data_IF_696218303461
#
_entry.id   IF_696218303461
#
_cell.length_a   1.000
_cell.length_b   1.000
_cell.length_c   1.000
_cell.angle_alpha   90.00
_cell.angle_beta   90.00
_cell.angle_gamma   90.00
#
_symmetry.space_group_name_H-M   'P 1'
#
loop_
_entity.id
_entity.type
_entity.pdbx_description
1 polymer ?
#
# COMPACT_ATOMS: atom_id res chain seq x y z
N UNK A 1 -16.21 54.75 43.91
CA UNK A 1 -17.02 54.79 44.27
C UNK A 1 -18.14 55.17 44.38
N UNK A 2 -19.55 54.93 43.73
CA UNK A 2 -20.65 55.06 43.93
C UNK A 2 -21.44 53.80 43.38
N UNK A 3 -21.55 52.49 44.05
CA UNK A 3 -22.71 51.53 43.61
C UNK A 3 -24.46 52.34 43.68
N UNK A 4 -25.01 51.66 42.41
CA UNK A 4 -26.31 51.51 42.26
C UNK A 4 -26.62 50.12 41.92
N UNK A 5 -27.67 49.42 42.68
CA UNK A 5 -27.92 48.14 42.42
C UNK A 5 -29.48 48.30 42.71
N UNK A 6 -30.05 47.91 41.79
CA UNK A 6 -31.58 47.22 41.46
C UNK A 6 -31.86 45.79 40.64
N UNK A 7 -32.06 45.12 41.21
CA UNK A 7 -32.84 43.99 40.91
C UNK A 7 -34.67 44.32 40.56
N UNK A 8 -35.07 43.06 40.03
CA UNK A 8 -36.14 42.85 39.51
C UNK A 8 -36.63 43.02 37.96
N UNK A 9 -36.48 41.71 37.10
CA UNK A 9 -37.82 40.86 36.94
C UNK A 9 -38.55 41.36 35.59
N UNK A 10 -38.77 40.87 34.64
CA UNK A 10 -39.95 40.31 33.76
C UNK A 10 -39.76 38.76 33.14
N UNK A 11 -40.62 38.01 33.40
CA UNK A 11 -40.29 36.73 32.77
C UNK A 11 -41.26 36.68 31.61
N UNK A 12 -40.86 36.26 30.62
CA UNK A 12 -41.95 36.16 29.49
C UNK A 12 -41.44 34.30 28.87
N UNK A 13 -43.02 33.71 29.21
CA UNK A 13 -43.13 32.20 29.30
C UNK A 13 -44.07 32.20 27.82
N UNK A 14 -43.78 31.47 27.00
CA UNK A 14 -45.03 30.62 26.28
C UNK A 14 -44.64 29.83 26.16
N UNK A 15 -44.81 28.71 26.62
CA UNK A 15 -45.46 26.93 26.11
C UNK A 15 -46.48 26.99 25.66
N UNK A 16 -46.46 25.78 24.32
CA UNK A 16 -47.35 24.60 24.05
C UNK A 16 -46.51 24.31 23.34
N UNK A 17 -46.28 22.47 23.01
CA UNK A 17 -47.29 21.52 24.40
C UNK A 17 -47.02 20.19 23.03
N UNK A 18 -46.36 18.88 23.12
CA UNK A 18 -46.55 17.68 24.05
C UNK A 18 -48.07 17.04 22.95
N UNK A 19 -48.12 15.96 22.72
CA UNK A 19 -47.60 14.67 23.35
C UNK A 19 -47.93 13.55 22.38
N UNK A 20 -46.77 12.52 21.93
CA UNK A 20 -47.00 10.98 22.03
C UNK A 20 -47.92 10.59 20.76
N UNK A 21 -47.31 9.26 20.72
CA UNK A 21 -47.74 7.90 20.72
C UNK A 21 -47.07 7.16 20.35
N UNK A 22 -46.51 5.93 21.00
CA UNK A 22 -46.07 4.66 21.51
C UNK A 22 -46.35 3.63 20.19
N UNK A 23 -45.82 2.81 19.58
CA UNK A 23 -45.37 1.48 20.15
C UNK A 23 -44.75 0.60 18.96
N UNK A 24 -44.45 -0.51 19.29
CA UNK A 24 -43.23 -1.30 18.84
C UNK A 24 -44.20 -2.11 17.80
N UNK A 25 -43.23 -2.77 16.42
CA UNK A 25 -43.43 -3.74 15.97
C UNK A 25 -42.17 -4.38 15.28
N UNK A 26 -42.28 -5.87 16.09
CA UNK A 26 -40.86 -6.56 15.14
C UNK A 26 -41.88 -6.87 14.13
N UNK A 27 -40.51 -6.73 12.71
CA UNK A 27 -41.12 -7.91 12.03
C UNK A 27 -39.68 -8.13 11.41
N UNK A 28 -39.90 -9.94 11.19
CA UNK A 28 -38.76 -10.64 10.64
C UNK A 28 -39.54 -10.63 9.33
N UNK A 29 -38.90 -11.02 8.29
CA UNK A 29 -38.77 -11.79 6.59
C UNK A 29 -37.69 -11.05 5.87
N UNK A 30 -36.71 -11.40 5.26
CA UNK A 30 -36.42 -12.50 4.39
C UNK A 30 -36.47 -11.86 3.27
N UNK A 31 -35.33 -11.88 2.83
CA UNK A 31 -35.34 -11.99 0.89
C UNK A 31 -34.30 -12.83 0.29
N UNK A 32 -34.13 -13.72 0.55
CA UNK A 32 -33.25 -14.87 0.07
C UNK A 32 -33.69 -14.87 -1.42
N UNK A 33 -32.95 -13.96 -1.76
CA UNK A 33 -32.87 -14.34 -3.39
C UNK A 33 -32.12 -16.07 -3.98
N UNK A 34 -32.66 -17.11 -4.13
CA UNK A 34 -32.54 -17.73 -4.81
C UNK A 34 -32.39 -18.00 -6.58
N UNK A 35 -31.50 -17.68 -6.99
CA UNK A 35 -31.45 -17.79 -8.48
C UNK A 35 -30.81 -19.03 -8.75
N UNK A 36 -31.36 -20.24 -9.28
CA UNK A 36 -31.69 -21.56 -9.62
C UNK A 36 -30.81 -21.43 -11.03
N UNK A 37 -29.86 -22.45 -11.32
CA UNK A 37 -28.97 -22.61 -12.39
C UNK A 37 -30.21 -23.06 -13.34
N UNK A 38 -29.28 -22.95 -14.07
CA UNK A 38 -29.57 -23.55 -15.89
C UNK A 38 -29.42 -23.09 -16.68
N UNK A 39 -28.14 -23.08 -17.64
CA UNK A 39 -27.90 -24.12 -18.49
C UNK A 39 -28.14 -23.37 -20.23
N UNK A 40 -27.35 -23.15 -21.45
CA UNK A 40 -26.02 -24.31 -21.21
C UNK A 40 -24.98 -23.52 -21.62
N UNK A 41 -23.64 -24.11 -21.75
CA UNK A 41 -22.48 -23.78 -22.61
C UNK A 41 -23.04 -23.08 -24.25
N UNK A 42 -22.81 -22.08 -25.17
CA UNK A 42 -22.58 -21.82 -26.28
C UNK A 42 -21.57 -20.58 -26.50
N UNK A 43 -20.68 -20.78 -26.86
CA UNK A 43 -19.67 -20.04 -27.70
C UNK A 43 -18.33 -20.70 -27.68
N UNK A 44 -17.74 -21.80 -28.27
CA UNK A 44 -16.76 -21.94 -28.55
C UNK A 44 -16.47 -21.31 -30.03
N UNK A 45 -15.57 -21.27 -30.83
CA UNK A 45 -15.79 -20.40 -31.83
C UNK A 45 -15.50 -18.68 -32.24
N UNK A 46 -14.68 -18.49 -31.82
CA UNK A 46 -13.58 -17.15 -32.75
C UNK A 46 -12.17 -17.89 -32.27
N UNK A 47 -11.87 -19.14 -32.55
CA UNK A 47 -10.43 -19.26 -33.40
C UNK A 47 -10.22 -18.66 -34.64
N UNK A 48 -9.11 -17.48 -34.63
CA UNK A 48 -8.76 -17.30 -35.51
C UNK A 48 -7.68 -17.61 -36.09
N UNK A 49 -7.84 -18.61 -37.26
CA UNK A 49 -6.58 -19.54 -37.40
C UNK A 49 -5.76 -19.02 -38.01
N UNK A 50 -5.18 -17.80 -37.95
CA UNK A 50 -4.73 -17.02 -38.86
C UNK A 50 -2.55 -16.13 -37.76
N UNK A 51 -2.99 -17.16 -36.84
CA UNK A 51 -1.45 -16.71 -36.00
C UNK A 51 -0.61 -17.35 -36.08
N UNK A 52 -0.10 -18.97 -36.83
CA UNK A 52 0.42 -19.61 -36.71
C UNK A 52 1.63 -19.73 -37.64
N UNK A 53 1.94 -18.34 -38.33
CA UNK A 53 3.54 -18.16 -39.41
C UNK A 53 4.39 -16.64 -39.15
N UNK A 54 4.79 -16.20 -38.07
CA UNK A 54 5.47 -15.93 -37.38
C UNK A 54 6.68 -16.07 -36.48
N UNK A 55 6.93 -17.57 -36.40
CA UNK A 55 8.04 -17.95 -35.74
C UNK A 55 9.53 -18.22 -36.70
N UNK A 56 10.23 -17.45 -36.66
CA UNK A 56 11.75 -18.36 -37.52
C UNK A 56 12.29 -16.49 -37.67
N UNK A 57 12.83 -16.37 -36.26
CA UNK A 57 14.14 -15.65 -35.97
C UNK A 57 15.03 -15.83 -34.77
N UNK A 58 16.37 -15.74 -35.12
CA UNK A 58 16.97 -17.09 -34.25
C UNK A 58 17.19 -16.84 -32.80
N UNK A 59 17.33 -17.83 -31.87
CA UNK A 59 17.73 -17.96 -30.48
C UNK A 59 19.07 -17.36 -30.99
N UNK A 60 19.78 -15.82 -30.22
CA UNK A 60 20.79 -15.70 -30.04
C UNK A 60 21.02 -15.33 -28.53
N UNK A 61 21.35 -16.26 -27.96
CA UNK A 61 22.34 -16.46 -26.75
C UNK A 61 23.13 -14.78 -26.37
N UNK A 62 22.10 -13.83 -25.96
CA UNK A 62 22.48 -13.10 -25.52
C UNK A 62 22.54 -12.48 -24.16
N UNK A 63 23.33 -12.91 -23.70
CA UNK A 63 24.32 -12.74 -22.58
C UNK A 63 23.73 -11.59 -22.15
N UNK A 64 22.67 -10.78 -21.15
CA UNK A 64 22.71 -9.80 -20.84
C UNK A 64 23.45 -8.78 -19.99
N UNK A 65 23.61 -7.53 -20.16
CA UNK A 65 24.74 -6.66 -19.42
C UNK A 65 24.27 -6.27 -18.65
N UNK A 66 24.46 -5.70 -17.24
CA UNK A 66 24.30 -4.60 -16.86
C UNK A 66 23.47 -3.53 -17.35
N UNK A 67 24.50 -2.92 -18.58
CA UNK A 67 24.25 -1.79 -19.65
C UNK A 67 23.48 -1.74 -20.40
N UNK A 68 22.32 -3.23 -20.73
CA UNK A 68 21.14 -3.21 -21.68
C UNK A 68 20.17 -2.72 -20.19
N UNK A 69 20.06 -3.68 -19.07
CA UNK A 69 19.40 -3.58 -18.20
C UNK A 69 18.62 -1.41 -18.12
N UNK A 70 19.60 -0.62 -17.76
CA UNK A 70 19.53 0.47 -17.42
C UNK A 70 19.22 1.71 -18.92
N UNK A 71 19.36 0.93 -19.95
CA UNK A 71 18.75 1.85 -20.84
C UNK A 71 17.60 1.19 -21.08
N UNK A 72 17.06 -0.39 -20.93
CA UNK A 72 15.67 -1.02 -20.63
C UNK A 72 14.56 -0.15 -20.35
N UNK A 73 15.49 0.51 -19.29
CA UNK A 73 14.41 1.31 -17.61
C UNK A 73 13.97 2.61 -18.67
N UNK A 74 14.28 3.52 -19.05
CA UNK A 74 14.17 4.56 -19.71
C UNK A 74 13.06 4.53 -20.50
N UNK A 75 13.07 3.05 -21.37
CA UNK A 75 12.73 2.98 -22.29
C UNK A 75 11.50 2.00 -22.10
N UNK A 76 11.27 1.39 -21.27
CA UNK A 76 9.93 0.58 -20.80
C UNK A 76 8.79 2.14 -19.96
N UNK A 77 9.22 2.95 -19.08
CA UNK A 77 8.61 3.31 -18.75
C UNK A 77 7.73 4.52 -19.17
N UNK A 78 8.50 4.31 -20.43
CA UNK A 78 7.35 5.43 -21.63
C UNK A 78 6.76 4.87 -21.85
N UNK A 79 6.89 3.21 -22.20
CA UNK A 79 6.16 2.09 -23.11
C UNK A 79 5.14 1.54 -22.21
N UNK A 80 4.83 1.61 -20.72
CA UNK A 80 4.08 1.14 -20.03
C UNK A 80 2.46 1.37 -20.37
N UNK A 81 2.08 2.45 -20.77
CA UNK A 81 0.47 3.18 -21.10
C UNK A 81 0.21 2.09 -22.19
N UNK A 82 0.96 1.59 -23.13
CA UNK A 82 1.11 0.84 -24.05
C UNK A 82 0.83 -0.97 -23.65
N UNK A 83 -0.36 -1.48 -24.23
CA UNK A 83 -0.67 -2.68 -23.79
C UNK A 83 0.44 -3.61 -24.16
N UNK A 84 1.34 -3.56 -25.31
CA UNK A 84 2.25 -4.14 -26.00
C UNK A 84 3.72 -3.55 -24.83
N UNK A 85 3.67 -2.48 -24.73
CA UNK A 85 4.91 -2.66 -23.33
C UNK A 85 4.62 -3.45 -22.14
N UNK A 86 3.39 -3.83 -21.31
CA UNK A 86 3.31 -4.11 -20.75
C UNK A 86 3.39 -5.55 -21.00
N UNK A 87 2.99 -6.33 -21.77
CA UNK A 87 3.66 -7.35 -22.59
C UNK A 87 4.81 -7.35 -22.58
N UNK A 88 5.84 -7.20 -23.12
CA UNK A 88 7.27 -6.72 -23.14
C UNK A 88 7.87 -7.27 -21.61
N UNK A 89 7.71 -5.94 -20.90
CA UNK A 89 7.80 -6.05 -19.66
C UNK A 89 7.87 -7.59 -18.59
N UNK A 90 6.52 -7.92 -19.03
CA UNK A 90 5.71 -9.65 -18.58
C UNK A 90 6.79 -10.58 -19.06
N UNK A 91 7.29 -10.44 -20.48
CA UNK A 91 7.94 -11.23 -20.91
C UNK A 91 9.71 -11.32 -20.59
N UNK A 92 10.42 -10.30 -20.43
CA UNK A 92 11.45 -9.77 -19.65
C UNK A 92 11.57 -10.40 -18.10
N UNK A 93 10.33 -10.13 -17.40
CA UNK A 93 10.13 -10.97 -16.25
C UNK A 93 10.24 -12.09 -16.40
N UNK A 94 9.60 -13.38 -17.57
CA UNK A 94 9.64 -14.65 -17.62
C UNK A 94 11.02 -15.05 -17.73
N UNK A 95 11.79 -14.37 -18.81
CA UNK A 95 13.20 -14.78 -18.83
C UNK A 95 13.97 -14.67 -18.07
N UNK A 96 14.05 -13.44 -17.38
CA UNK A 96 14.22 -13.33 -16.03
C UNK A 96 14.17 -14.88 -14.73
N UNK A 97 12.85 -14.81 -14.83
CA UNK A 97 12.75 -16.43 -13.73
C UNK A 97 13.52 -17.52 -14.50
N UNK A 98 13.40 -18.05 -15.68
CA UNK A 98 13.71 -19.37 -16.25
C UNK A 98 15.26 -19.55 -16.51
N UNK A 99 15.75 -18.39 -16.86
CA UNK A 99 17.04 -18.70 -16.63
C UNK A 99 17.95 -19.20 -15.27
N UNK A 100 17.82 -20.03 -15.04
CA UNK A 100 19.47 -20.63 -13.53
C UNK A 100 20.44 -20.69 -14.34
N UNK A 101 21.18 -20.03 -14.01
CA UNK A 101 22.63 -20.43 -14.03
C UNK A 101 23.50 -20.28 -12.72
N UNK A 102 24.57 -20.99 -12.39
CA UNK A 102 25.22 -21.15 -11.18
C UNK A 102 26.13 -20.01 -11.18
N UNK A 103 26.47 -18.69 -12.09
CA UNK A 103 27.61 -17.87 -11.93
C UNK A 103 27.10 -16.53 -11.04
N UNK A 104 27.87 -16.87 -9.72
CA UNK A 104 27.23 -16.13 -8.79
C UNK A 104 27.48 -14.44 -8.98
N UNK A 105 27.83 -13.80 -9.57
CA UNK A 105 27.78 -11.95 -10.53
C UNK A 105 26.38 -12.25 -11.22
N UNK A 106 26.06 -13.17 -11.73
CA UNK A 106 24.85 -13.39 -12.91
C UNK A 106 23.50 -12.82 -12.31
N UNK A 107 23.76 -14.08 -10.79
CA UNK A 107 22.80 -14.18 -9.88
C UNK A 107 22.36 -12.45 -9.07
N UNK A 108 23.76 -11.72 -8.85
CA UNK A 108 23.66 -10.49 -8.23
C UNK A 108 23.07 -9.27 -9.33
N UNK A 109 23.63 -9.21 -10.33
CA UNK A 109 23.17 -8.62 -12.15
C UNK A 109 21.29 -8.70 -11.62
N UNK A 110 20.88 -10.37 -11.52
CA UNK A 110 19.37 -10.55 -11.38
C UNK A 110 18.87 -9.92 -10.56
N UNK A 111 19.20 -10.23 -9.27
CA UNK A 111 18.69 -9.25 -7.88
C UNK A 111 18.56 -7.63 -7.88
N UNK A 112 19.51 -6.99 -8.61
CA UNK A 112 19.36 -6.02 -9.00
C UNK A 112 18.42 -5.32 -9.77
N UNK A 113 18.43 -6.56 -10.94
CA UNK A 113 16.86 -6.77 -12.16
C UNK A 113 15.43 -6.45 -11.25
N UNK A 114 15.55 -7.21 -10.47
CA UNK A 114 14.06 -7.37 -9.42
C UNK A 114 14.01 -6.21 -8.39
N UNK A 115 14.63 -5.71 -7.68
CA UNK A 115 14.79 -4.32 -7.21
C UNK A 115 14.57 -3.46 -7.89
N UNK A 116 14.93 -3.24 -9.12
CA UNK A 116 14.49 -1.99 -9.75
C UNK A 116 13.16 -2.66 -10.54
N UNK A 117 12.62 -3.76 -10.58
CA UNK A 117 11.33 -4.22 -11.04
C UNK A 117 10.64 -3.60 -9.94
N UNK A 118 10.88 -4.22 -8.94
CA UNK A 118 9.64 -3.77 -7.78
C UNK A 118 9.72 -2.73 -7.53
N UNK A 119 10.76 -1.35 -7.84
CA UNK A 119 10.65 0.10 -7.64
C UNK A 119 9.79 0.32 -8.67
N UNK A 120 9.76 0.00 -9.67
CA UNK A 120 9.17 0.36 -10.84
C UNK A 120 7.63 0.04 -10.45
N UNK A 121 7.34 -1.58 -10.33
CA UNK A 121 5.89 -1.39 -10.13
C UNK A 121 5.50 -1.25 -8.82
N UNK A 122 6.54 -0.66 -7.58
CA UNK A 122 5.77 0.30 -6.98
C UNK A 122 5.50 1.31 -7.40
N UNK A 123 5.93 2.42 -8.10
CA UNK A 123 5.52 3.61 -8.59
C UNK A 123 4.14 3.51 -9.71
N UNK A 124 4.03 2.58 -10.12
CA UNK A 124 3.10 2.20 -10.67
C UNK A 124 1.83 2.06 -10.15
N UNK A 125 2.33 1.66 -9.02
CA UNK A 125 1.21 0.95 -7.65
C UNK A 125 0.48 -0.23 -7.47
N UNK A 126 1.61 -1.14 -8.20
CA UNK A 126 1.23 -2.59 -8.40
C UNK A 126 1.73 -3.48 -7.18
N UNK A 127 1.37 -2.88 -6.24
CA UNK A 127 2.60 -3.13 -4.80
C UNK A 127 2.41 -4.82 -4.84
N UNK A 128 1.15 -5.80 -5.11
CA UNK A 128 1.49 -7.20 -4.93
C UNK A 128 2.65 -7.41 -5.78
N UNK A 129 3.31 -7.05 -7.15
CA UNK A 129 4.19 -7.54 -7.97
C UNK A 129 5.31 -6.74 -7.48
N UNK A 130 5.20 -5.93 -6.96
CA UNK A 130 6.74 -4.50 -6.26
C UNK A 130 6.97 -6.16 -5.82
N UNK A 131 6.30 -6.19 -4.58
CA UNK A 131 6.70 -7.18 -3.38
C UNK A 131 7.13 -8.67 -3.73
N UNK A 132 6.70 -9.38 -5.01
CA UNK A 132 6.95 -10.76 -5.58
C UNK A 132 8.49 -10.73 -6.24
N UNK A 133 8.36 -8.93 -6.53
CA UNK A 133 10.16 -8.85 -7.29
C UNK A 133 10.97 -8.94 -5.98
N UNK A 134 10.60 -7.97 -5.45
CA UNK A 134 11.35 -7.89 -3.77
C UNK A 134 11.91 -9.27 -3.31
N UNK A 135 10.90 -9.99 -3.34
CA UNK A 135 11.05 -11.53 -2.68
C UNK A 135 12.05 -12.28 -3.35
N UNK A 136 12.19 -12.08 -4.85
CA UNK A 136 13.31 -12.70 -5.67
C UNK A 136 14.15 -12.33 -5.20
N UNK A 137 14.66 -11.18 -4.75
CA UNK A 137 16.02 -10.50 -4.57
C UNK A 137 16.56 -11.12 -2.78
N UNK A 138 15.49 -11.58 -1.94
CA UNK A 138 15.79 -11.76 -0.83
C UNK A 138 16.45 -13.13 -1.05
N UNK A 139 16.27 -13.89 -1.56
CA UNK A 139 16.19 -15.57 -2.08
C UNK A 139 17.71 -15.22 -2.67
N UNK A 140 18.29 -14.63 -3.23
CA UNK A 140 19.47 -14.64 -3.60
C UNK A 140 20.53 -14.64 -2.26
N UNK A 141 20.36 -13.24 -1.41
CA UNK A 141 21.25 -13.01 -0.32
C UNK A 141 21.16 -14.48 0.74
N UNK A 142 20.40 -15.56 1.13
CA UNK A 142 19.90 -16.80 1.45
C UNK A 142 21.04 -17.68 1.03
N UNK A 143 20.84 -17.57 -0.60
CA UNK A 143 22.44 -18.46 -0.97
C UNK A 143 23.97 -17.90 -0.90
N UNK A 144 24.08 -16.83 -0.63
CA UNK A 144 25.50 -16.27 -0.47
C UNK A 144 25.85 -16.11 0.96
N UNK A 145 24.83 -16.64 1.75
CA UNK A 145 25.56 -16.79 3.41
C UNK A 145 25.31 -18.20 3.66
N UNK A 146 25.19 -19.20 2.75
CA UNK A 146 25.51 -20.85 3.24
C UNK A 146 26.44 -20.96 2.72
N UNK A 147 28.04 -20.84 3.58
CA UNK A 147 28.12 -22.10 4.28
C UNK A 147 27.64 -23.02 5.01
N UNK A 148 27.49 -24.65 4.86
CA UNK A 148 26.74 -25.18 5.57
C UNK A 148 26.83 -25.35 6.94
N UNK A 149 26.80 -24.54 8.17
CA UNK A 149 26.87 -25.06 9.48
C UNK A 149 25.12 -25.58 10.02
N UNK A 150 24.66 -26.25 10.44
CA UNK A 150 23.72 -27.13 10.15
C UNK A 150 23.47 -26.83 12.10
N UNK A 151 22.67 -26.14 12.55
CA UNK A 151 21.59 -26.23 13.74
C UNK A 151 20.73 -24.94 13.85
N UNK A 152 21.07 -23.39 12.91
CA UNK A 152 19.89 -22.53 13.28
C UNK A 152 18.50 -22.25 12.61
N UNK A 153 17.89 -23.03 11.43
CA UNK A 153 17.19 -22.94 10.42
C UNK A 153 15.63 -23.23 11.24
N UNK A 154 15.55 -23.25 12.94
CA UNK A 154 14.08 -22.74 13.42
C UNK A 154 13.71 -22.32 14.22
N UNK A 155 14.01 -20.72 14.25
CA UNK A 155 13.74 -19.06 14.97
C UNK A 155 13.28 -18.22 14.24
N UNK A 156 13.49 -18.02 12.75
CA UNK A 156 13.41 -16.89 11.85
C UNK A 156 12.27 -17.29 10.74
N UNK A 157 11.68 -18.31 11.31
CA UNK A 157 10.30 -19.33 10.10
C UNK A 157 8.55 -18.64 9.75
N UNK A 158 9.62 -17.67 8.50
CA UNK A 158 8.50 -17.29 7.88
C UNK A 158 8.10 -18.52 6.92
N UNK A 159 7.24 -19.18 7.26
CA UNK A 159 7.24 -20.57 6.37
C UNK A 159 6.29 -20.28 5.30
N UNK A 160 6.59 -19.01 4.11
CA UNK A 160 5.98 -18.84 2.58
C UNK A 160 6.08 -20.20 1.81
N UNK A 161 4.54 -20.22 1.44
CA UNK A 161 4.91 -20.98 -0.13
C UNK A 161 5.34 -20.30 -1.35
N UNK A 162 6.96 -20.66 -1.50
CA UNK A 162 7.39 -20.02 -2.60
C UNK A 162 6.61 -20.16 -3.48
N UNK A 163 5.84 -21.00 -4.16
CA UNK A 163 5.18 -21.06 -5.21
C UNK A 163 4.20 -20.28 -5.43
N UNK A 164 3.37 -19.61 -4.74
CA UNK A 164 2.36 -18.74 -4.37
C UNK A 164 2.73 -17.14 -4.96
N UNK A 165 4.37 -16.94 -4.60
CA UNK A 165 4.95 -15.49 -4.81
C UNK A 165 5.75 -16.01 -6.09
N UNK A 166 5.59 -17.13 -7.04
CA UNK A 166 6.07 -16.94 -8.36
C UNK A 166 5.18 -15.73 -9.14
N UNK A 167 6.24 -15.11 -10.32
CA UNK A 167 5.31 -14.23 -10.62
C UNK A 167 4.83 -15.26 -12.43
N UNK A 168 3.42 -15.10 -12.61
CA UNK A 168 2.85 -16.24 -13.54
C UNK A 168 1.58 -15.48 -14.29
N UNK A 169 0.77 -16.41 -14.79
CA UNK A 169 0.14 -15.73 -15.99
C UNK A 169 -1.28 -14.99 -15.27
N UNK A 170 -1.19 -15.37 -13.72
CA UNK A 170 -2.60 -14.82 -12.88
C UNK A 170 -2.32 -13.23 -12.81
N UNK A 171 -0.79 -12.56 -12.79
CA UNK A 171 0.00 -11.45 -12.89
C UNK A 171 -0.11 -10.90 -14.22
N UNK A 172 0.59 -11.48 -15.34
CA UNK A 172 -0.11 -11.09 -16.49
C UNK A 172 -1.42 -10.67 -17.18
N UNK A 173 -2.68 -11.33 -16.57
CA UNK A 173 -3.96 -10.47 -16.52
C UNK A 173 -4.13 -9.10 -15.62
N UNK A 174 -3.85 -9.34 -14.88
CA UNK A 174 -3.78 -7.92 -13.97
C UNK A 174 -2.99 -6.91 -14.64
N UNK A 175 -1.91 -7.35 -14.65
CA UNK A 175 -0.89 -6.30 -15.53
C UNK A 175 -1.48 -5.46 -16.66
N UNK A 176 -1.92 -6.67 -17.77
CA UNK A 176 -2.09 -6.18 -19.28
C UNK A 176 -3.03 -5.15 -19.45
N UNK A 177 -4.46 -6.30 -18.57
CA UNK A 177 -5.63 -5.67 -18.85
C UNK A 177 -5.83 -4.56 -18.24
N UNK A 178 -5.53 -4.17 -17.19
CA UNK A 178 -5.51 -2.61 -16.36
C UNK A 178 -4.33 -1.89 -16.83
N UNK A 179 -4.85 -0.76 -17.46
CA UNK A 179 -4.33 0.69 -17.80
C UNK A 179 -3.21 1.06 -16.93
N UNK A 180 -2.20 0.96 -16.75
CA UNK A 180 -1.13 1.83 -16.03
C UNK A 180 -1.13 2.98 -16.35
N UNK A 181 -1.87 4.27 -14.95
CA UNK A 181 -1.93 5.29 -15.40
C UNK A 181 -0.17 6.08 -15.33
N UNK A 182 0.35 6.63 -15.95
CA UNK A 182 1.23 6.85 -16.05
C UNK A 182 1.49 8.61 -15.95
N UNK A 183 0.84 8.76 -16.57
CA UNK A 183 0.72 10.55 -16.64
C UNK A 183 -0.19 11.10 -15.93
N UNK A 184 -0.14 12.51 -15.05
CA UNK A 184 -0.31 13.38 -14.21
C UNK A 184 -1.78 13.13 -14.01
N UNK A 185 -2.76 12.76 -13.89
CA UNK A 185 -3.87 13.24 -13.86
C UNK A 185 -4.00 13.57 -12.63
N UNK A 186 -4.88 15.08 -12.04
CA UNK A 186 -4.84 15.58 -10.96
C UNK A 186 -5.01 14.33 -9.53
N UNK A 187 -4.17 14.56 -9.06
CA UNK A 187 -4.17 13.13 -7.53
C UNK A 187 -6.07 13.24 -7.31
N UNK A 188 -6.72 12.08 -8.09
CA UNK A 188 -8.17 12.00 -7.15
C UNK A 188 -7.86 12.01 -5.58
N UNK A 189 -8.97 12.80 -5.58
CA UNK A 189 -9.19 12.71 -3.83
C UNK A 189 -9.35 11.19 -3.13
N UNK A 190 -9.23 11.13 -1.90
CA UNK A 190 -9.11 10.15 -1.61
C UNK A 190 -10.38 9.74 -1.04
N UNK A 191 -10.91 8.49 -1.40
CA UNK A 191 -12.56 8.85 -0.44
C UNK A 191 -12.65 7.75 0.69
N UNK A 192 -13.79 8.17 1.28
CA UNK A 192 -13.55 7.16 2.68
C UNK A 192 -13.60 5.51 2.58
N UNK A 193 -13.09 5.03 3.49
CA UNK A 193 -13.33 3.82 3.49
C UNK A 193 -13.24 3.20 4.89
N UNK A 194 -14.08 2.44 5.30
CA UNK A 194 -14.87 1.79 6.89
C UNK A 194 -13.35 0.58 7.46
N UNK A 195 -13.17 0.23 8.19
CA UNK A 195 -12.76 -0.84 8.73
C UNK A 195 -13.36 -2.35 8.05
N UNK A 196 -14.50 -2.20 8.41
CA UNK A 196 -15.42 -3.54 7.84
C UNK A 196 -15.07 -3.43 6.18
N UNK A 197 -14.66 -2.52 5.68
CA UNK A 197 -14.46 -2.70 4.10
C UNK A 197 -13.14 -3.27 3.53
N UNK A 198 -12.25 -2.23 4.52
CA UNK A 198 -10.89 -2.75 4.59
C UNK A 198 -10.41 -4.46 5.21
N UNK A 199 -11.56 -4.45 6.57
CA UNK A 199 -11.47 -6.44 6.29
C UNK A 199 -11.57 -6.91 5.70
N UNK A 200 -12.46 -6.78 4.91
CA UNK A 200 -13.46 -7.45 3.91
C UNK A 200 -12.99 -7.98 2.68
N UNK A 201 -11.69 -6.64 2.40
CA UNK A 201 -10.76 -6.95 1.20
C UNK A 201 -9.66 -8.33 1.81
N UNK A 202 -9.70 -8.96 2.49
CA UNK A 202 -9.03 -9.83 2.80
C UNK A 202 -9.58 -11.16 3.28
N UNK A 203 -11.13 -10.84 3.08
CA UNK A 203 -11.79 -12.44 3.19
C UNK A 203 -12.67 -12.56 1.83
N UNK A 204 -11.56 -12.89 1.01
CA UNK A 204 -11.49 -13.23 -0.85
C UNK A 204 -12.32 -14.66 -0.64
N UNK A 205 -11.88 -15.42 1.16
CA UNK A 205 -12.60 -17.35 0.90
C UNK A 205 -11.35 -17.93 0.52
N UNK A 206 -9.99 -17.50 0.01
CA UNK A 206 -9.04 -18.28 -0.34
C UNK A 206 -8.03 -18.24 0.74
N UNK A 207 -7.18 -18.96 1.19
CA UNK A 207 -5.81 -19.79 1.77
C UNK A 207 -4.99 -18.86 1.37
N UNK A 208 -4.63 -18.46 2.16
CA UNK A 208 -3.09 -17.07 2.62
C UNK A 208 -1.63 -18.09 2.61
N UNK A 209 -0.87 -17.42 1.84
CA UNK A 209 0.23 -18.03 1.45
C UNK A 209 1.39 -17.11 1.92
N UNK A 210 0.96 -15.85 2.23
CA UNK A 210 2.09 -15.08 2.12
C UNK A 210 1.26 -13.49 2.98
N UNK A 211 1.88 -12.54 3.69
CA UNK A 211 1.67 -11.31 3.87
C UNK A 211 2.43 -10.39 3.68
N UNK A 212 2.37 -8.91 3.73
CA UNK A 212 3.05 -8.14 2.73
C UNK A 212 2.54 -6.53 3.95
N UNK A 213 3.03 -5.62 4.61
CA UNK A 213 2.81 -3.91 4.63
C UNK A 213 3.93 -3.16 3.76
N UNK A 214 3.04 -2.39 3.44
CA UNK A 214 4.17 -1.10 3.13
C UNK A 214 3.84 0.01 3.44
N UNK A 215 4.83 0.91 3.46
CA UNK A 215 4.49 2.15 4.27
C UNK A 215 4.98 3.34 3.67
N UNK A 216 3.81 3.86 3.12
CA UNK A 216 4.01 5.10 2.11
C UNK A 216 4.14 6.69 2.23
N UNK A 217 5.02 7.28 2.06
CA UNK A 217 4.95 8.87 2.45
C UNK A 217 4.91 9.96 1.30
N UNK A 218 4.43 10.83 1.25
CA UNK A 218 4.10 11.83 0.38
C UNK A 218 4.63 13.09 0.93
N UNK A 219 6.15 13.64 1.16
CA UNK A 219 6.37 15.12 1.69
C UNK A 219 5.64 16.13 0.92
N UNK A 220 5.25 17.36 1.93
CA UNK A 220 4.46 18.72 1.23
C UNK A 220 5.48 19.16 -0.17
N UNK A 221 7.19 18.76 0.30
CA UNK A 221 7.68 19.51 -0.85
C UNK A 221 9.11 17.89 -0.74
N UNK A 222 8.47 17.28 -2.02
CA UNK A 222 9.41 15.91 -2.21
C UNK A 222 10.76 16.25 -2.12
N UNK A 223 11.61 15.29 -1.35
CA UNK A 223 13.08 15.61 -0.90
C UNK A 223 13.47 16.61 0.12
N UNK A 224 12.61 16.99 1.09
CA UNK A 224 13.08 17.80 1.63
C UNK A 224 12.25 18.11 3.27
N UNK A 225 13.07 18.38 4.68
CA UNK A 225 12.37 18.05 6.21
C UNK A 225 11.09 19.24 6.15
N UNK A 226 10.37 19.98 5.03
CA UNK A 226 9.61 20.87 4.80
C UNK A 226 8.41 20.19 5.73
N UNK A 227 7.65 20.41 6.65
CA UNK A 227 6.38 20.33 7.54
C UNK A 227 5.07 20.60 6.96
N UNK A 228 5.00 21.91 6.27
CA UNK A 228 4.05 22.29 5.29
C UNK A 228 4.20 22.87 4.13
N UNK A 229 3.74 23.44 3.00
CA UNK A 229 3.49 24.15 2.64
C UNK A 229 2.06 25.11 1.87
N UNK A 230 1.80 26.00 2.32
CA UNK A 230 0.54 26.64 2.51
C UNK A 230 -0.35 24.98 3.42
N UNK A 231 -1.34 24.85 3.14
CA UNK A 231 -2.51 23.89 3.14
C UNK A 231 -1.82 22.63 3.20
N UNK A 232 -0.53 22.31 2.54
CA UNK A 232 -0.06 20.61 2.32
C UNK A 232 0.59 20.49 3.23
N UNK A 233 -0.06 19.57 4.26
CA UNK A 233 1.02 18.73 5.15
C UNK A 233 1.51 17.63 4.78
N UNK A 234 1.75 17.34 3.40
CA UNK A 234 2.11 15.89 3.03
C UNK A 234 0.94 14.93 3.85
N UNK A 235 0.94 13.59 3.06
CA UNK A 235 0.53 12.34 3.78
C UNK A 235 1.40 11.33 3.99
N UNK A 236 0.76 10.13 4.80
CA UNK A 236 1.30 8.80 5.05
C UNK A 236 0.05 8.29 5.26
N UNK A 237 0.78 6.83 4.44
CA UNK A 237 -0.62 5.82 4.48
C UNK A 237 0.19 4.14 4.40
N UNK A 238 -0.56 3.54 4.53
CA UNK A 238 -0.12 2.16 4.59
C UNK A 238 -0.94 1.23 3.24
N UNK A 239 -0.78 0.31 3.00
CA UNK A 239 -0.65 -0.73 1.40
C UNK A 239 -0.47 -2.09 2.73
N UNK A 240 -1.76 -2.86 2.57
CA UNK A 240 -1.62 -4.80 3.39
C UNK A 240 -1.61 -5.36 2.16
N UNK A 241 -1.06 -6.58 1.82
CA UNK A 241 -1.27 -7.38 0.79
C UNK A 241 -1.37 -8.82 1.67
N UNK A 242 -2.25 -9.61 1.35
CA UNK A 242 -2.48 -10.79 1.14
C UNK A 242 -2.08 -11.41 -0.41
N UNK A 243 -1.29 -12.50 -0.22
CA UNK A 243 -1.40 -13.22 -1.23
C UNK A 243 -2.05 -14.88 -0.83
N UNK A 244 -2.65 -15.45 -1.83
CA UNK A 244 -3.21 -16.63 -1.51
C UNK A 244 -2.11 -17.85 -2.47
N UNK A 245 -2.67 -19.11 -1.88
CA UNK A 245 -2.03 -20.21 -2.06
C UNK A 245 -2.32 -21.23 -3.82
N UNK A 246 -3.06 -20.07 -4.32
CA UNK A 246 -3.81 -19.97 -5.84
C UNK A 246 -3.13 -19.11 -6.69
N UNK A 247 -1.98 -18.53 -6.30
CA UNK A 247 -1.08 -17.31 -7.03
C UNK A 247 -1.93 -15.71 -7.10
N UNK A 248 -3.44 -15.88 -6.88
CA UNK A 248 -3.92 -14.76 -6.70
C UNK A 248 -3.23 -14.16 -5.63
N UNK A 249 -4.05 -12.38 -5.34
CA UNK A 249 -3.68 -11.35 -4.43
C UNK A 249 -4.49 -10.40 -4.25
N UNK A 250 -5.01 -9.97 -2.66
CA UNK A 250 -6.08 -8.51 -2.91
C UNK A 250 -5.07 -8.08 -1.88
N UNK A 251 -5.47 -6.67 -2.25
CA UNK A 251 -4.47 -5.47 -1.22
C UNK A 251 -5.47 -4.28 -1.37
N UNK A 252 -5.13 -3.16 -0.04
CA UNK A 252 -5.91 -2.18 0.28
C UNK A 252 -4.92 -1.23 0.36
N UNK A 253 -4.31 -0.11 -0.06
CA UNK A 253 -4.03 1.35 0.56
C UNK A 253 -5.03 2.22 1.02
N UNK A 254 -4.35 2.19 2.29
CA UNK A 254 -5.77 3.64 3.51
C UNK A 254 -4.44 4.11 4.42
N UNK A 255 -4.97 5.34 5.22
CA UNK A 255 -4.75 5.97 6.11
C UNK A 255 -5.86 6.81 6.99
N UNK A 256 -4.79 7.09 7.64
CA UNK A 256 -6.16 7.59 9.03
C UNK A 256 -5.98 9.24 8.71
N UNK A 257 -7.18 10.09 8.68
CA UNK A 257 -7.48 11.35 8.03
C UNK A 257 -8.16 12.20 9.15
N UNK A 258 -8.24 13.20 9.12
CA UNK A 258 -9.75 14.60 9.90
C UNK A 258 -10.78 14.16 9.08
N UNK A 259 -11.74 13.87 9.42
CA UNK A 259 -13.38 13.97 9.30
C UNK A 259 -12.97 15.64 9.30
N UNK A 260 -13.52 16.35 8.18
CA UNK A 260 -13.08 17.76 7.96
C UNK A 260 -15.01 18.38 8.01
N UNK A 261 -15.36 18.77 9.58
CA UNK A 261 -16.25 19.04 10.62
C UNK A 261 -16.72 20.67 9.66
N UNK A 262 -15.68 21.31 10.16
CA UNK A 262 -15.19 22.70 9.80
C UNK A 262 -13.77 23.29 9.06
N UNK A 263 -13.81 24.32 8.54
CA UNK A 263 -11.99 24.64 7.72
C UNK A 263 -11.02 24.79 8.49
N UNK A 264 -11.11 24.55 9.83
CA UNK A 264 -10.16 24.78 10.80
C UNK A 264 -9.90 23.10 11.50
N UNK A 265 -10.67 22.50 11.22
CA UNK A 265 -10.58 21.28 11.87
C UNK A 265 -9.10 20.56 11.70
N UNK A 266 -8.44 20.00 12.67
CA UNK A 266 -6.98 19.58 12.54
C UNK A 266 -6.37 20.20 11.90
N UNK A 267 -6.18 21.45 12.54
CA UNK A 267 -4.77 23.02 12.30
C UNK A 267 -4.32 23.23 13.60
N UNK A 268 -3.22 23.90 13.42
CA UNK A 268 -3.03 24.29 14.82
C UNK A 268 -3.82 25.14 16.26
N UNK A 269 -4.63 25.63 15.44
CA UNK A 269 -5.88 26.46 15.82
C UNK A 269 -6.78 25.55 16.39
N UNK A 270 -7.47 24.06 15.97
CA UNK A 270 -8.25 23.37 16.19
C UNK A 270 -7.78 21.73 15.89
N UNK A 271 -7.19 21.53 16.47
CA UNK A 271 -5.72 20.61 16.25
C UNK A 271 -6.47 18.82 15.99
N UNK A 272 -8.00 18.62 16.76
CA UNK A 272 -8.80 17.94 17.33
C UNK A 272 -9.73 17.70 16.26
N UNK A 273 -10.42 16.52 16.14
CA UNK A 273 -11.84 16.21 15.24
C UNK A 273 -11.76 14.66 15.02
N UNK A 274 -12.80 14.46 14.62
CA UNK A 274 -13.20 13.11 14.58
C UNK A 274 -12.15 12.21 13.31
N UNK A 275 -11.23 11.35 13.87
CA UNK A 275 -10.36 10.66 12.62
C UNK A 275 -11.77 9.86 11.77
N UNK A 276 -11.08 8.86 10.90
CA UNK A 276 -11.57 8.31 10.04
C UNK A 276 -10.56 7.88 8.65
N UNK A 277 -10.40 6.52 8.06
CA UNK A 277 -9.97 5.95 6.97
C UNK A 277 -10.21 6.41 5.35
N UNK A 278 -9.24 6.60 5.02
CA UNK A 278 -9.44 7.20 3.33
C UNK A 278 -8.55 6.12 2.57
N UNK A 279 -9.56 5.91 1.16
CA UNK A 279 -8.53 4.80 0.42
C UNK A 279 -7.16 5.26 -0.43
N UNK A 280 -6.30 4.88 -0.46
CA UNK A 280 -5.11 5.75 -0.79
C UNK A 280 -4.56 4.87 -2.06
N UNK A 281 -5.54 3.89 -2.56
CA UNK A 281 -4.97 3.19 -3.81
C UNK A 281 -4.64 3.91 -4.76
N UNK A 282 -5.34 5.30 -5.13
CA UNK A 282 -4.65 6.12 -6.36
C UNK A 282 -4.12 7.10 -6.26
N UNK A 283 -3.72 7.59 -4.48
CA UNK A 283 -2.75 8.34 -3.78
C UNK A 283 -1.09 8.27 -4.14
N UNK A 284 -0.23 9.19 -4.65
CA UNK A 284 1.07 9.37 -4.79
C UNK A 284 1.58 9.33 -3.39
N UNK A 285 2.96 8.56 -3.37
CA UNK A 285 4.21 8.47 -2.55
C UNK A 285 5.35 9.27 -3.09
N UNK A 286 6.25 9.83 -2.28
CA UNK A 286 7.64 10.19 -2.39
C UNK A 286 8.37 8.94 -2.45
N UNK A 287 8.12 8.58 -1.03
CA UNK A 287 8.85 7.85 -0.17
C UNK A 287 7.74 6.18 -0.34
N UNK A 288 8.38 5.13 -0.10
CA UNK A 288 7.87 3.57 0.19
C UNK A 288 9.01 2.71 0.63
N UNK A 289 8.50 2.31 1.65
CA UNK A 289 9.01 1.02 2.29
C UNK A 289 8.18 -0.13 2.28
N UNK A 290 8.54 -1.48 2.40
CA UNK A 290 7.71 -2.66 2.38
C UNK A 290 8.69 -3.95 2.92
N UNK A 291 7.79 -4.52 3.99
CA UNK A 291 8.22 -5.72 3.66
C UNK A 291 7.74 -7.03 4.33
N UNK A 292 7.60 -8.10 4.02
CA UNK A 292 6.71 -9.54 4.01
C UNK A 292 6.55 -9.83 5.94
N UNK A 293 5.50 -10.12 6.73
CA UNK A 293 5.24 -10.11 7.65
C UNK A 293 4.40 -11.06 7.87
N UNK A 294 4.12 -11.93 9.22
CA UNK A 294 3.69 -13.06 10.10
C UNK A 294 2.11 -12.78 9.48
N UNK A 295 1.47 -13.79 9.60
CA UNK A 295 -0.13 -13.75 9.93
C UNK A 295 -0.81 -12.71 10.77
N UNK A 296 0.36 -13.34 11.91
CA UNK A 296 0.61 -12.24 13.45
C UNK A 296 0.21 -11.16 13.25
N UNK A 297 1.56 -10.85 12.44
CA UNK A 297 1.52 -9.22 12.64
C UNK A 297 0.66 -8.21 11.54
N UNK A 298 0.13 -8.97 10.81
CA UNK A 298 -0.87 -8.61 9.92
C UNK A 298 -2.24 -8.82 10.79
N UNK A 299 -2.69 -9.70 11.27
CA UNK A 299 -3.76 -9.10 12.56
C UNK A 299 -3.68 -8.21 13.22
N UNK A 300 -2.35 -8.06 13.73
CA UNK A 300 -1.97 -6.95 14.87
C UNK A 300 -2.37 -6.14 14.33
N UNK A 301 -2.06 -5.61 13.07
CA UNK A 301 -2.50 -4.42 12.32
C UNK A 301 -3.38 -4.39 11.87
N UNK A 302 -4.71 -5.63 11.46
CA UNK A 302 -6.18 -5.28 11.64
C UNK A 302 -6.85 -4.81 12.82
N UNK A 303 -6.45 -5.02 13.93
CA UNK A 303 -6.92 -4.63 15.07
C UNK A 303 -6.78 -3.15 15.60
N UNK A 304 -5.34 -3.06 15.42
CA UNK A 304 -5.13 -1.86 15.15
C UNK A 304 -6.21 -1.00 14.24
N UNK A 305 -6.10 -1.28 12.91
CA UNK A 305 -7.40 -0.37 12.05
C UNK A 305 -8.57 -0.51 12.64
N UNK A 306 -9.04 -1.28 13.41
CA UNK A 306 -10.54 -1.28 14.13
C UNK A 306 -9.98 -0.77 14.93
N UNK A 307 -9.13 -0.28 15.68
CA UNK A 307 -9.38 0.47 17.21
C UNK A 307 -9.28 2.28 16.85
N UNK A 308 -8.90 2.21 15.49
CA UNK A 308 -8.52 3.64 15.02
C UNK A 308 -10.02 4.14 14.41
N UNK A 309 -10.78 2.85 13.74
CA UNK A 309 -11.96 3.60 13.30
C UNK A 309 -13.11 4.30 14.19
N UNK A 310 -13.21 5.69 14.11
CA UNK A 310 -13.59 6.88 14.78
C UNK A 310 -12.90 7.30 16.15
N UNK A 311 -11.68 6.97 16.25
CA UNK A 311 -10.92 7.50 17.22
C UNK A 311 -10.29 8.85 16.74
N UNK A 312 -10.09 9.67 17.40
CA UNK A 312 -10.00 11.14 17.63
C UNK A 312 -8.81 11.15 16.78
N UNK A 313 -8.95 12.02 15.40
CA UNK A 313 -7.48 12.61 15.26
C UNK A 313 -7.27 13.83 15.46
N UNK A 314 -6.10 14.11 15.93
CA UNK A 314 -4.86 14.71 16.45
C UNK A 314 -3.86 15.23 15.86
N UNK A 315 -3.82 16.83 15.66
CA UNK A 315 -2.49 17.32 14.73
C UNK A 315 -1.32 16.66 14.94
N UNK A 316 -0.84 17.02 16.25
CA UNK A 316 0.21 16.74 17.09
C UNK A 316 0.65 15.03 17.82
N UNK A 317 -0.35 14.90 17.65
CA UNK A 317 -0.53 13.31 18.73
C UNK A 317 -0.93 11.93 18.19
N UNK A 318 -1.79 12.42 17.11
CA UNK A 318 -2.35 10.75 16.81
C UNK A 318 -2.92 11.32 15.36
N UNK A 319 -1.93 11.42 14.33
CA UNK A 319 -2.21 11.77 12.96
C UNK A 319 -1.72 10.42 11.94
N UNK A 320 -2.17 10.68 10.74
CA UNK A 320 -1.63 10.23 9.71
C UNK A 320 -0.26 8.83 10.03
N UNK A 321 0.56 9.93 10.01
CA UNK A 321 1.75 9.47 10.09
C UNK A 321 1.88 8.73 11.83
N UNK A 322 1.81 9.08 12.90
CA UNK A 322 1.80 8.19 14.02
C UNK A 322 0.85 6.92 13.80
N UNK A 323 -0.37 6.91 13.10
CA UNK A 323 -1.19 5.74 12.21
C UNK A 323 -0.66 4.29 11.55
N UNK A 324 0.59 4.94 10.28
CA UNK A 324 1.22 4.13 9.74
C UNK A 324 2.89 4.07 10.78
N UNK A 325 3.31 4.67 11.01
CA UNK A 325 4.55 4.36 12.19
C UNK A 325 4.10 3.48 12.84
N UNK A 326 2.70 3.63 13.81
CA UNK A 326 2.65 1.72 14.78
C UNK A 326 2.02 0.50 13.71
N UNK A 327 1.99 1.25 12.47
CA UNK A 327 1.58 -0.75 11.81
C UNK A 327 2.82 -1.24 11.14
N UNK A 328 3.92 0.04 11.18
CA UNK A 328 4.59 -0.26 10.65
C UNK A 328 5.88 -1.16 11.88
N UNK A 329 5.78 -0.41 13.14
CA UNK A 329 6.52 -1.25 14.71
C UNK A 329 5.53 -2.69 14.60
N UNK A 330 4.14 -2.54 14.33
CA UNK A 330 3.47 -4.31 14.54
C UNK A 330 4.29 -4.86 13.55
N UNK A 331 4.74 -4.62 12.29
CA UNK A 331 5.32 -5.13 11.68
C UNK A 331 6.82 -5.47 11.52
N UNK A 332 7.36 -4.84 12.22
CA UNK A 332 8.76 -5.05 12.99
C UNK A 332 10.20 -4.35 11.84
N UNK A 333 9.57 -3.06 11.61
CA UNK A 333 9.85 -1.95 10.73
C UNK A 333 10.07 -0.42 11.23
N UNK A 334 10.53 0.29 11.08
CA UNK A 334 10.14 1.58 11.16
C UNK A 334 10.79 2.81 10.52
N UNK A 335 10.50 4.03 10.99
CA UNK A 335 11.41 4.93 10.79
C UNK A 335 11.96 5.66 11.75
N UNK A 336 12.74 6.20 12.30
CA UNK A 336 13.44 6.68 13.47
C UNK A 336 13.29 8.21 13.34
N UNK A 337 12.98 9.37 14.03
CA UNK A 337 13.17 10.86 13.83
C UNK A 337 11.97 11.53 12.91
N UNK A 338 11.05 11.08 13.16
CA UNK A 338 9.02 11.66 12.28
C UNK A 338 9.39 13.33 12.96
N UNK A 339 9.41 13.46 13.99
CA UNK A 339 9.16 14.49 14.73
C UNK A 339 9.75 15.79 14.06
N UNK A 340 8.43 16.92 13.80
CA UNK A 340 9.17 18.03 13.76
C UNK A 340 7.97 19.44 14.02
N UNK A 341 8.22 20.51 13.91
CA UNK A 341 7.55 21.54 14.77
C UNK A 341 6.58 22.92 13.71
N UNK A 342 5.60 23.26 14.00
CA UNK A 342 5.00 23.52 13.37
C UNK A 342 4.23 25.41 14.58
N UNK A 343 3.79 26.20 14.01
CA UNK A 343 3.43 26.97 14.92
C UNK A 343 2.05 26.33 15.84
N UNK A 344 2.07 26.67 16.72
CA UNK A 344 1.31 26.14 18.45
C UNK A 344 1.70 24.71 18.33
N UNK A 345 2.66 23.99 17.65
CA UNK A 345 2.10 22.77 17.95
C UNK A 345 3.83 21.52 17.00
N UNK A 346 3.64 20.72 17.75
CA UNK A 346 4.78 19.56 16.96
C UNK A 346 4.13 18.36 17.10
N UNK A 347 4.82 17.19 16.03
CA UNK A 347 4.40 15.72 16.03
C UNK A 347 4.69 14.72 14.89
N UNK A 348 4.84 14.00 14.95
CA UNK A 348 5.04 12.93 13.56
C UNK A 348 4.98 13.52 12.32
N UNK A 349 5.24 13.36 11.25
CA UNK A 349 4.87 13.76 9.92
C UNK A 349 5.58 13.95 8.75
N UNK A 350 5.10 14.08 7.65
CA UNK A 350 5.22 12.97 6.46
C UNK A 350 6.40 13.89 6.46
N UNK A 351 6.60 15.30 6.41
CA UNK A 351 7.82 15.87 5.93
C UNK A 351 9.27 15.08 6.08
N UNK A 352 9.27 15.41 7.76
CA UNK A 352 10.24 14.96 8.65
C UNK A 352 10.59 13.57 8.50
N UNK A 353 9.53 12.02 8.26
CA UNK A 353 9.31 11.19 7.84
C UNK A 353 10.05 11.08 6.73
N UNK A 354 9.93 11.55 5.77
CA UNK A 354 10.14 11.23 4.27
C UNK A 354 12.24 11.39 4.82
N UNK A 355 12.00 12.78 4.75
CA UNK A 355 13.71 13.08 5.30
C UNK A 355 14.69 12.11 5.75
N UNK A 356 13.54 11.55 6.82
CA UNK A 356 14.54 10.17 7.59
C UNK A 356 14.31 9.32 6.72
N UNK A 357 13.69 8.57 6.37
CA UNK A 357 14.14 7.67 5.49
C UNK A 357 15.10 8.00 4.47
N UNK A 358 15.13 8.94 3.48
CA UNK A 358 15.41 9.32 2.95
C UNK A 358 17.36 9.61 3.23
N UNK A 359 17.48 9.96 5.08
CA UNK A 359 18.71 9.98 5.41
C UNK A 359 19.17 8.29 6.31
N UNK A 360 18.48 7.65 5.66
CA UNK A 360 18.80 5.64 6.45
C UNK A 360 18.15 5.94 7.63
N UNK A 361 17.54 6.75 8.60
CA UNK A 361 17.22 6.28 9.71
C UNK A 361 16.07 5.75 9.87
N UNK A 362 16.16 4.49 9.06
CA UNK A 362 15.44 3.44 9.39
C UNK A 362 15.87 1.80 10.22
N UNK A 363 14.77 1.39 10.55
CA UNK A 363 15.45 -0.16 11.39
C UNK A 363 14.56 -1.07 11.11
N UNK A 364 15.07 -2.12 11.28
CA UNK A 364 14.04 -3.82 11.22
C UNK A 364 14.43 -4.71 12.12
N UNK A 365 13.58 -4.70 13.22
CA UNK A 365 13.87 -5.15 14.41
C UNK A 365 13.95 -6.57 14.29
N UNK A 366 13.31 -7.37 13.24
CA UNK A 366 13.46 -9.07 13.04
C UNK A 366 14.91 -9.58 11.75
N UNK A 367 15.87 -8.57 11.45
CA UNK A 367 16.93 -8.67 10.67
C UNK A 367 16.83 -9.12 9.30
N UNK A 368 15.29 -8.56 9.13
CA UNK A 368 15.09 -9.32 7.68
C UNK A 368 15.13 -7.92 6.34
N UNK A 369 15.42 -8.24 5.24
CA UNK A 369 15.16 -7.61 3.73
C UNK A 369 14.53 -6.45 4.32
N UNK A 370 14.44 -5.34 4.43
CA UNK A 370 13.61 -4.15 4.00
C UNK A 370 13.19 -3.81 2.88
N UNK A 371 12.36 -3.82 2.15
CA UNK A 371 12.32 -2.80 0.52
C UNK A 371 12.28 -1.14 0.79
N UNK A 372 13.47 -0.63 0.43
CA UNK A 372 13.12 1.20 0.35
C UNK A 372 13.51 1.33 -1.00
N UNK A 373 12.20 2.44 -1.86
CA UNK A 373 12.41 3.16 -2.70
C UNK A 373 11.82 4.49 -2.67
N UNK A 374 12.35 5.88 -3.52
CA UNK A 374 12.02 6.84 -3.97
C UNK A 374 11.56 6.72 -5.27
N UNK A 375 11.11 8.25 -4.90
CA UNK A 375 10.47 8.89 -6.23
C UNK A 375 11.69 9.79 -7.15
N UNK A 376 11.62 9.80 -8.15
CA UNK A 376 12.73 10.31 -8.99
C UNK A 376 12.56 12.14 -8.70
N UNK A 377 11.24 12.59 -8.26
CA UNK A 377 11.18 13.86 -7.57
C UNK A 377 11.44 14.14 -6.19
N UNK A 378 12.40 13.34 -5.57
CA UNK A 378 13.19 13.27 -4.33
C UNK A 378 14.72 14.06 -4.60
N UNK A 379 15.08 13.11 -5.84
CA UNK A 379 16.42 13.63 -6.16
C UNK A 379 16.88 14.71 -6.14
#
# INVERSE_FOLDING_TARGET
MKTFNIKYQFTAYTIVGFIFFASTGSAQLSASLKIKNKLPDTLLRIIDDNYTAAITSPKTDKKLSAESISSFESNIESQLDTRVGREKLLEYLKDLSDNNSDELAYNQAKAQGYYKLAGLFAKLRLYPLAMKCFFKTMGYKQKAQHKPDSVMAAQTGLGFNRFALTINAVDDSVFVNSPVQLKEKKEKKSKSITYNRILNTFNDGKKAAAYALLFHVKQPKPGKPTVFVRANTGHTFITLIKYNTDSTSVSVSFGFYPVKDNIFSATPWEPETTGGFKNDSDHHWDEVMGKFISERKFQRILKLTQRYEGLEYHLSKNNCTDFALQAASFAGFGVTNSKGSWPLGSGNNPGITGQSIIAGAVYDDDNDDLFINYDEAVK
#
